data_IF_242584884063
#
_entry.id   IF_242584884063
#
_cell.length_a   1.000
_cell.length_b   1.000
_cell.length_c   1.000
_cell.angle_alpha   90.00
_cell.angle_beta   90.00
_cell.angle_gamma   90.00
#
_symmetry.space_group_name_H-M   'P 1'
#
loop_
_entity.id
_entity.type
_entity.pdbx_description
1 polymer ?
#
# COMPACT_ATOMS: atom_id res chain seq x y z
N UNK A 1 -0.45 10.40 27.83
CA UNK A 1 -1.14 11.20 26.75
C UNK A 1 -1.74 10.03 26.72
N UNK A 2 -3.31 10.36 26.71
CA UNK A 2 -4.01 9.19 25.88
C UNK A 2 -4.45 9.26 24.58
N UNK A 3 -3.76 8.18 23.77
CA UNK A 3 -4.54 8.73 22.36
C UNK A 3 -6.16 7.77 22.10
N UNK A 4 -6.87 8.81 21.48
CA UNK A 4 -8.23 8.00 21.18
C UNK A 4 -7.90 7.10 19.47
N UNK A 5 -7.39 5.82 19.36
CA UNK A 5 -6.93 5.39 18.60
C UNK A 5 -8.15 5.25 17.13
N UNK A 6 -9.17 4.99 17.86
CA UNK A 6 -10.61 5.11 16.93
C UNK A 6 -11.05 6.53 16.11
N UNK A 7 -10.43 7.33 16.99
CA UNK A 7 -10.95 8.80 16.65
C UNK A 7 -9.63 9.18 15.49
N UNK A 8 -8.56 8.28 14.81
CA UNK A 8 -7.82 8.67 13.92
C UNK A 8 -8.21 8.03 12.90
N UNK A 9 -9.56 7.00 12.86
CA UNK A 9 -9.83 6.63 11.33
C UNK A 9 -10.76 7.40 11.36
N UNK A 10 -10.36 7.81 9.72
CA UNK A 10 -10.54 8.76 8.58
C UNK A 10 -12.14 7.19 8.06
N UNK A 11 -12.92 7.88 7.55
CA UNK A 11 -14.01 6.33 7.30
C UNK A 11 -14.99 6.93 6.59
N UNK A 12 -13.99 8.09 5.51
CA UNK A 12 -14.59 8.83 4.10
C UNK A 12 -14.13 8.50 3.11
N UNK A 13 -14.41 8.59 1.82
CA UNK A 13 -13.86 7.91 0.66
C UNK A 13 -12.98 8.23 0.46
N UNK A 14 -11.94 7.12 0.27
CA UNK A 14 -10.43 7.55 -0.12
C UNK A 14 -10.09 7.23 -1.62
N UNK A 15 -9.50 8.28 -2.18
CA UNK A 15 -8.74 7.61 -3.79
C UNK A 15 -7.83 6.92 -3.77
N UNK A 16 -7.99 6.34 -4.77
CA UNK A 16 -6.77 5.02 -4.76
C UNK A 16 -5.40 5.71 -5.12
N UNK A 17 -4.88 5.43 -3.88
CA UNK A 17 -3.09 6.56 -4.12
C UNK A 17 -2.50 6.67 -5.75
N UNK A 18 -2.13 5.57 -6.09
CA UNK A 18 -2.11 5.72 -7.70
C UNK A 18 -3.05 6.32 -8.31
N UNK A 19 -4.05 6.69 -8.29
CA UNK A 19 -5.05 7.43 -9.06
C UNK A 19 -4.46 9.25 -8.90
N UNK A 20 -4.85 8.89 -7.66
CA UNK A 20 -4.20 10.46 -6.81
C UNK A 20 -3.09 10.99 -7.74
N UNK A 21 -2.09 10.32 -7.09
CA UNK A 21 -0.88 10.46 -7.56
C UNK A 21 -0.77 10.88 -8.96
N UNK A 22 -1.35 10.00 -9.85
CA UNK A 22 -1.04 10.34 -11.64
C UNK A 22 -1.91 11.45 -11.88
N UNK A 23 -3.31 11.69 -11.21
CA UNK A 23 -3.98 12.60 -11.47
C UNK A 23 -3.51 14.45 -10.77
N UNK A 24 -2.13 14.48 -10.17
CA UNK A 24 -1.21 15.61 -9.97
C UNK A 24 0.01 15.45 -10.30
N UNK A 25 0.05 14.60 -12.07
CA UNK A 25 1.44 14.92 -12.82
C UNK A 25 2.31 13.85 -12.53
N UNK A 26 1.90 13.27 -10.99
CA UNK A 26 2.88 12.27 -10.83
C UNK A 26 3.63 10.94 -11.75
N UNK A 27 4.62 11.11 -12.25
CA UNK A 27 4.84 9.41 -12.60
C UNK A 27 5.15 8.06 -11.57
N UNK A 28 4.30 7.45 -11.23
CA UNK A 28 4.09 6.90 -10.18
C UNK A 28 4.23 5.06 -11.21
N UNK A 29 4.97 4.84 -10.30
CA UNK A 29 5.86 3.08 -10.56
C UNK A 29 4.96 2.21 -9.01
N UNK A 30 4.11 1.39 -9.34
CA UNK A 30 3.74 -0.16 -8.58
C UNK A 30 4.24 -1.14 -8.56
N UNK A 31 4.62 -1.59 -7.32
CA UNK A 31 5.00 -3.36 -7.03
C UNK A 31 4.41 -3.85 -6.47
N UNK A 32 3.73 -4.63 -6.71
CA UNK A 32 2.80 -6.00 -4.97
C UNK A 32 3.92 -6.51 -4.42
N UNK A 33 3.37 -6.75 -3.56
CA UNK A 33 4.35 -7.42 -2.64
C UNK A 33 4.33 -9.42 -2.95
N UNK A 34 3.25 -9.55 -3.75
CA UNK A 34 3.59 -11.08 -4.59
C UNK A 34 4.75 -10.89 -5.17
N UNK A 35 4.94 -9.97 -5.96
CA UNK A 35 5.56 -9.39 -7.37
C UNK A 35 7.25 -9.49 -6.87
N UNK A 36 7.01 -8.54 -5.44
CA UNK A 36 8.48 -8.83 -5.06
C UNK A 36 9.07 -9.93 -4.38
N UNK A 37 7.90 -10.82 -4.02
CA UNK A 37 8.62 -12.12 -3.44
C UNK A 37 8.89 -12.97 -4.61
N UNK A 38 8.28 -13.00 -5.69
CA UNK A 38 8.73 -13.96 -7.00
C UNK A 38 9.87 -13.20 -7.45
N UNK A 39 10.01 -11.72 -7.58
CA UNK A 39 11.04 -11.15 -8.45
C UNK A 39 12.39 -11.86 -7.68
N UNK A 40 12.73 -11.62 -6.21
CA UNK A 40 13.55 -12.08 -5.19
C UNK A 40 13.90 -13.50 -4.68
N UNK A 41 12.86 -14.38 -5.32
CA UNK A 41 13.47 -15.85 -5.47
C UNK A 41 12.83 -15.71 -3.27
N UNK A 42 11.76 -15.43 -3.16
CA UNK A 42 11.28 -15.60 -1.64
C UNK A 42 9.94 -15.90 -1.56
N UNK A 43 10.41 -16.84 -0.39
CA UNK A 43 8.81 -17.29 0.11
C UNK A 43 8.05 -16.27 0.29
N UNK A 44 6.77 -16.38 0.27
CA UNK A 44 5.38 -15.73 0.93
C UNK A 44 5.45 -15.91 2.45
N UNK A 45 5.53 -15.22 3.55
CA UNK A 45 5.44 -15.58 5.20
C UNK A 45 3.67 -15.77 5.15
N UNK A 46 3.39 -17.23 5.75
CA UNK A 46 2.43 -17.71 5.71
C UNK A 46 2.00 -17.06 6.94
N UNK A 47 0.95 -16.38 6.95
CA UNK A 47 0.18 -15.60 8.42
C UNK A 47 -0.02 -16.87 9.75
N UNK A 48 0.03 -15.94 10.63
CA UNK A 48 -0.10 -17.17 12.07
C UNK A 48 -1.91 -17.54 11.98
N UNK A 49 -2.57 -16.97 11.43
CA UNK A 49 -3.79 -17.34 10.66
C UNK A 49 -3.78 -17.12 9.25
N UNK A 50 -4.28 -18.35 8.76
CA UNK A 50 -4.60 -18.07 6.74
C UNK A 50 -5.28 -16.93 6.84
N UNK A 51 -5.72 -15.95 7.37
CA UNK A 51 -6.13 -14.72 6.95
C UNK A 51 -5.19 -13.28 7.39
N UNK A 52 -4.52 -13.04 6.09
CA UNK A 52 -3.88 -12.04 5.95
C UNK A 52 -4.69 -11.02 6.20
N UNK A 53 -3.89 -10.25 7.62
CA UNK A 53 -5.00 -8.68 8.20
C UNK A 53 -4.73 -7.54 7.59
N UNK A 54 -3.92 -7.83 6.54
CA UNK A 54 -3.19 -6.35 5.53
C UNK A 54 -3.73 -7.06 4.19
N UNK A 55 -4.29 -7.96 3.87
CA UNK A 55 -4.39 -8.49 2.56
C UNK A 55 -3.76 -7.94 1.68
N UNK A 56 -3.46 -7.85 0.19
CA UNK A 56 -2.56 -7.42 -0.49
C UNK A 56 -1.94 -6.17 -0.60
N UNK A 57 -0.41 -6.19 -0.16
CA UNK A 57 -0.01 -4.95 0.18
C UNK A 57 0.88 -4.31 -1.45
N UNK A 58 0.40 -3.26 -1.91
CA UNK A 58 1.33 -2.77 -3.07
C UNK A 58 2.04 -1.60 -2.95
N UNK A 59 3.31 -1.54 -3.25
CA UNK A 59 4.66 -0.69 -2.86
C UNK A 59 4.40 0.54 -3.77
N UNK A 60 4.10 1.76 -4.00
CA UNK A 60 4.15 2.97 -4.52
C UNK A 60 5.40 3.78 -4.40
N UNK A 61 6.31 3.66 -5.97
CA UNK A 61 7.07 4.68 -5.63
C UNK A 61 6.30 5.77 -7.22
N UNK A 62 6.72 7.25 -6.15
CA UNK A 62 6.44 8.35 -7.11
C UNK A 62 7.15 9.25 -7.55
N UNK A 63 7.77 9.93 -8.85
CA UNK A 63 8.24 11.11 -8.85
C UNK A 63 7.45 11.93 -9.72
N UNK A 64 7.75 13.37 -9.33
CA UNK A 64 7.51 14.68 -10.28
C UNK A 64 8.60 15.23 -11.27
N UNK A 65 8.22 15.59 -12.62
CA UNK A 65 9.71 15.51 -13.18
C UNK A 65 9.17 17.29 -13.04
N UNK A 66 9.42 17.80 -12.30
CA UNK A 66 9.33 19.32 -12.55
C UNK A 66 10.32 19.98 -14.22
#
# INVERSE_FOLDING_TARGET
LDIDMPSLVYAGARSPVMDYLRDQGWQVTEASRTELFTRYGRTMPAGPDDTDPLGEIVYVSATLNQ
#
